data_IF_613180299326
#
_entry.id   IF_613180299326
#
_cell.length_a   1.000
_cell.length_b   1.000
_cell.length_c   1.000
_cell.angle_alpha   90.00
_cell.angle_beta   90.00
_cell.angle_gamma   90.00
#
_symmetry.space_group_name_H-M   'P 1'
#
loop_
_entity.id
_entity.type
_entity.pdbx_description
1 polymer ?
#
# COMPACT_ATOMS: atom_id res chain seq x y z
N UNK A 1 -15.70 27.67 13.72
CA UNK A 1 -14.94 26.10 14.02
C UNK A 1 -15.29 25.19 12.89
N UNK A 2 -14.12 25.40 12.11
CA UNK A 2 -14.42 24.62 10.85
C UNK A 2 -13.35 24.30 10.16
N UNK A 3 -12.06 23.97 10.92
CA UNK A 3 -10.43 23.94 10.14
C UNK A 3 -9.93 22.50 10.64
N UNK A 4 -10.62 21.49 11.47
CA UNK A 4 -9.98 20.33 11.59
C UNK A 4 -10.19 19.57 10.77
N UNK A 5 -11.45 19.65 9.61
CA UNK A 5 -11.88 18.27 8.59
C UNK A 5 -10.67 18.54 7.23
N UNK A 6 -10.25 19.48 7.05
CA UNK A 6 -9.45 19.87 5.89
C UNK A 6 -8.04 19.53 6.14
N UNK A 7 -7.44 19.74 7.50
CA UNK A 7 -6.29 19.09 8.20
C UNK A 7 -5.99 17.32 8.03
N UNK A 8 -7.35 16.86 8.47
CA UNK A 8 -7.24 15.11 8.60
C UNK A 8 -7.59 14.75 7.39
N UNK A 9 -8.30 15.19 6.26
CA UNK A 9 -8.56 14.72 5.32
C UNK A 9 -6.70 15.23 4.50
N UNK A 10 -6.02 16.05 4.24
CA UNK A 10 -4.73 16.68 3.95
C UNK A 10 -4.11 15.29 4.36
N UNK A 11 -3.97 15.22 6.01
CA UNK A 11 -3.07 13.95 6.18
C UNK A 11 -3.14 12.62 5.88
N UNK A 12 -4.37 12.27 5.55
CA UNK A 12 -5.02 11.31 4.86
C UNK A 12 -4.23 10.81 3.63
N UNK A 13 -4.65 12.20 3.11
CA UNK A 13 -3.94 11.95 1.63
C UNK A 13 -2.20 11.51 1.57
N UNK A 14 -1.87 12.80 2.60
CA UNK A 14 -0.31 12.39 2.67
C UNK A 14 0.22 10.97 2.60
N UNK A 15 -0.45 10.38 3.74
CA UNK A 15 -0.11 9.23 4.24
C UNK A 15 -0.68 7.77 3.53
N UNK A 16 -1.27 8.20 2.57
CA UNK A 16 -1.90 6.87 1.31
C UNK A 16 -0.67 7.47 0.05
N UNK A 17 -0.13 8.61 0.07
CA UNK A 17 0.80 8.75 -0.69
C UNK A 17 2.22 8.47 -0.62
N UNK A 18 2.47 8.53 0.80
CA UNK A 18 3.62 7.90 1.23
C UNK A 18 3.81 6.01 1.35
N UNK A 19 2.73 5.82 1.52
CA UNK A 19 2.73 4.16 1.38
C UNK A 19 2.85 4.54 0.02
N UNK A 20 1.54 4.33 -1.01
CA UNK A 20 2.29 4.06 -2.52
C UNK A 20 3.42 4.54 -2.85
N UNK A 21 3.96 5.21 -2.43
CA UNK A 21 5.74 5.53 -2.82
C UNK A 21 6.88 4.21 -2.23
N UNK A 22 6.52 4.23 -1.12
CA UNK A 22 7.01 2.73 -0.70
C UNK A 22 6.75 2.01 -1.29
N UNK A 23 5.52 1.39 -1.43
CA UNK A 23 4.97 0.09 -2.17
C UNK A 23 6.03 0.33 -3.49
N UNK A 24 5.90 1.06 -4.55
CA UNK A 24 6.60 1.21 -5.86
C UNK A 24 7.93 1.05 -5.59
N UNK A 25 8.66 1.87 -4.86
CA UNK A 25 9.95 1.74 -4.72
C UNK A 25 10.42 0.58 -4.11
N UNK A 26 9.51 -0.82 -3.14
CA UNK A 26 9.68 -2.02 -3.09
C UNK A 26 9.33 -2.73 -4.37
N UNK A 27 8.42 -2.44 -5.49
CA UNK A 27 7.91 -3.48 -6.21
C UNK A 27 9.50 -3.63 -7.00
N UNK A 28 10.18 -2.35 -7.81
CA UNK A 28 11.23 -2.56 -8.63
C UNK A 28 12.22 -3.06 -8.81
N UNK A 29 11.88 -3.79 -7.06
CA UNK A 29 13.39 -4.56 -6.99
C UNK A 29 12.69 -6.21 -6.41
N UNK A 30 11.15 -6.47 -6.25
CA UNK A 30 10.71 -7.66 -6.40
C UNK A 30 10.42 -8.30 -7.30
N UNK A 31 10.37 -9.58 -7.12
CA UNK A 31 9.29 -10.27 -7.98
C UNK A 31 7.62 -10.41 -7.92
N UNK A 32 7.75 -9.57 -6.45
CA UNK A 32 6.24 -10.40 -5.81
C UNK A 32 5.53 -8.76 -5.75
N UNK A 33 4.24 -8.36 -6.69
CA UNK A 33 3.47 -7.37 -6.29
C UNK A 33 3.93 -6.63 -4.45
N UNK A 34 3.53 -5.58 -4.48
CA UNK A 34 3.33 -4.48 -3.28
C UNK A 34 1.93 -4.17 -3.36
N UNK A 35 1.59 -4.42 -2.24
CA UNK A 35 -0.16 -4.04 -1.90
C UNK A 35 -0.11 -2.79 -0.82
N UNK A 36 -0.55 -1.87 -1.04
CA UNK A 36 -0.90 -0.64 -0.31
C UNK A 36 -2.28 -1.31 0.86
N UNK A 37 -2.65 -1.25 1.53
CA UNK A 37 -4.14 -1.91 2.50
C UNK A 37 -4.14 -0.70 3.51
N UNK A 38 -5.63 -0.19 3.52
CA UNK A 38 -6.26 0.70 4.51
C UNK A 38 -6.56 -0.25 5.81
N UNK A 39 -6.10 0.24 6.77
CA UNK A 39 -6.07 -0.12 8.22
C UNK A 39 -6.59 1.57 9.09
N UNK A 40 -8.05 1.04 9.41
CA UNK A 40 -8.76 1.42 10.28
C UNK A 40 -8.06 2.45 11.73
N UNK A 41 -7.07 1.85 12.04
CA UNK A 41 -6.53 2.28 13.51
C UNK A 41 -5.01 2.79 12.86
N UNK A 42 -4.61 2.18 12.11
CA UNK A 42 -3.09 2.26 11.44
C UNK A 42 -2.48 3.26 10.02
N UNK A 43 -3.92 3.75 9.80
CA UNK A 43 -4.02 4.46 8.14
C UNK A 43 -3.57 3.13 7.11
N UNK A 44 -2.13 3.33 5.91
CA UNK A 44 -2.49 3.30 5.14
C UNK A 44 -0.69 2.29 5.09
N UNK A 45 -0.50 1.11 4.73
CA UNK A 45 0.75 -0.18 4.74
C UNK A 45 0.55 -0.68 3.49
N UNK A 46 2.44 -0.35 3.06
CA UNK A 46 2.61 -1.06 2.02
C UNK A 46 3.18 -2.35 2.48
N UNK A 47 3.00 -3.78 2.31
CA UNK A 47 2.69 -4.89 2.53
C UNK A 47 3.23 -5.68 0.80
N UNK A 48 4.45 -6.83 1.25
CA UNK A 48 4.96 -7.51 0.15
C UNK A 48 3.97 -8.63 -0.15
N UNK A 49 3.32 -8.87 -1.02
CA UNK A 49 2.70 -10.49 -1.37
C UNK A 49 3.92 -11.82 -1.09
N UNK A 50 5.21 -11.53 -0.76
CA UNK A 50 6.61 -12.73 -0.55
C UNK A 50 6.14 -12.38 0.74
N UNK A 51 5.59 -11.83 1.84
CA UNK A 51 6.70 -12.41 3.03
C UNK A 51 4.96 -12.85 3.31
N UNK A 52 3.51 -12.86 2.66
CA UNK A 52 2.54 -13.32 3.41
C UNK A 52 2.09 -15.03 2.56
N UNK A 53 2.91 -14.98 1.64
CA UNK A 53 2.29 -16.28 0.73
C UNK A 53 0.64 -15.41 -0.06
N UNK A 54 -0.32 -16.59 0.66
CA UNK A 54 -1.32 -16.36 0.47
C UNK A 54 -1.89 -15.50 0.77
N UNK A 55 -2.42 -14.32 0.39
CA UNK A 55 -3.19 -13.40 1.13
C UNK A 55 -4.63 -13.99 1.37
N UNK A 56 -5.01 -13.70 2.96
CA UNK A 56 -6.16 -13.88 3.17
C UNK A 56 -7.51 -13.19 2.86
N UNK A 57 -8.54 -13.20 2.30
CA UNK A 57 -9.59 -12.40 1.75
C UNK A 57 -9.84 -11.33 2.21
N UNK A 58 -9.71 -11.19 3.44
CA UNK A 58 -9.81 -10.20 4.93
C UNK A 58 -8.98 -9.30 4.10
N UNK A 59 -7.57 -9.54 3.73
CA UNK A 59 -6.47 -8.62 3.72
C UNK A 59 -6.78 -8.06 2.34
N UNK A 60 -7.08 -8.86 0.92
CA UNK A 60 -7.41 -8.64 -0.23
C UNK A 60 -8.26 -7.48 -0.52
N UNK A 61 -9.73 -7.41 0.52
CA UNK A 61 -10.82 -6.86 0.32
C UNK A 61 -10.46 -5.14 1.22
N UNK A 62 -8.80 -5.07 1.78
CA UNK A 62 -8.38 -3.68 2.27
C UNK A 62 -7.71 -3.32 1.22
N UNK A 63 -7.25 -3.60 0.32
CA UNK A 63 -5.89 -3.27 -0.74
C UNK A 63 -6.24 -2.39 -1.80
N UNK A 64 -6.04 -0.99 -1.28
CA UNK A 64 -6.26 0.14 -2.36
C UNK A 64 -5.59 0.62 -3.44
N UNK A 65 -4.51 0.17 -3.13
CA UNK A 65 -3.38 0.20 -4.16
C UNK A 65 -1.98 -1.20 -4.63
N UNK A 66 -2.19 -1.63 -6.13
CA UNK A 66 -1.02 -2.43 -6.03
C UNK A 66 -0.20 -1.85 -7.10
N UNK A 67 1.27 -2.12 -6.59
CA UNK A 67 2.31 -2.00 -7.39
C UNK A 67 3.44 -3.59 -8.20
N UNK A 68 3.12 -3.34 -9.13
CA UNK A 68 3.58 -4.72 -10.36
C UNK A 68 5.07 -5.25 -9.62
N UNK A 69 5.38 -6.32 -9.24
CA UNK A 69 6.64 -6.52 -9.08
C UNK A 69 7.59 -5.96 -10.76
N UNK A 70 8.85 -5.42 -10.35
CA UNK A 70 9.17 -4.92 -11.20
C UNK A 70 10.20 -5.91 -12.21
N UNK A 71 11.11 -7.32 -11.32
CA UNK A 71 11.77 -7.91 -11.73
C UNK A 71 10.77 -9.11 -12.49
N UNK A 72 11.07 -9.64 -13.80
CA UNK A 72 10.65 -10.20 -14.39
C UNK A 72 11.74 -11.95 -14.23
N UNK A 73 10.92 -13.10 -14.37
CA UNK A 73 11.80 -13.99 -14.17
C UNK A 73 12.02 -14.97 -15.36
N UNK A 74 11.45 -14.24 -16.49
CA UNK A 74 11.40 -14.82 -17.68
C UNK A 74 12.73 -14.28 -18.27
N UNK A 75 13.86 -14.68 -18.75
CA UNK A 75 14.83 -15.02 -19.87
C UNK A 75 14.61 -15.98 -20.72
#
# INVERSE_FOLDING_TARGET
MQTITNIAAADQHAAYFAAVANAERRAMHSYFDQHVVEHDELGFLAIDEGDYGALGQAMIDRIVYTAPGGIIDEF
#
